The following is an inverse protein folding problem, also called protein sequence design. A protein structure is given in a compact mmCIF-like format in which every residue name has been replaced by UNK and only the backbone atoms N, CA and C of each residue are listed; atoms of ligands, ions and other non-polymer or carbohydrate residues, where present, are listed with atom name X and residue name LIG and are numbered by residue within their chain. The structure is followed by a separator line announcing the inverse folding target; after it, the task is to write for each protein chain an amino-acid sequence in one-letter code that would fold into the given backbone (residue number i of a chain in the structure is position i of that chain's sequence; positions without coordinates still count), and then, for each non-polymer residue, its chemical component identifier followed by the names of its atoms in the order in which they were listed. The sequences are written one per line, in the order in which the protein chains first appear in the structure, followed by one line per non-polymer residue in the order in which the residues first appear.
data_IF_907680513703
#
_entry.id   IF_907680513703
#
_cell.length_a   1.000
_cell.length_b   1.000
_cell.length_c   1.000
_cell.angle_alpha   90.00
_cell.angle_beta   90.00
_cell.angle_gamma   90.00
#
_symmetry.space_group_name_H-M   'P 1'
#
loop_
_entity.id
_entity.type
_entity.pdbx_description
1 polymer ?
#
# COMPACT_ATOMS: atom_id res chain seq x y z
N UNK A 1 -13.23 -1.59 -1.11
CA UNK A 1 -12.57 -2.85 -0.83
C UNK A 1 -10.94 -2.15 -0.03
N UNK A 2 -11.14 -1.63 1.25
CA UNK A 2 -10.18 -1.25 2.17
C UNK A 2 -10.37 -2.32 3.36
N UNK A 3 -9.52 -2.47 4.21
CA UNK A 3 -9.68 -2.93 5.41
C UNK A 3 -10.09 -2.11 6.18
N UNK A 4 -11.14 -2.92 7.54
CA UNK A 4 -11.29 -1.69 8.44
C UNK A 4 -10.69 -1.33 8.81
N UNK A 5 -11.15 -0.09 9.25
CA UNK A 5 -9.83 1.24 9.70
C UNK A 5 -10.94 2.16 10.57
N UNK A 6 -9.53 1.91 11.90
CA UNK A 6 -10.50 2.57 13.20
C UNK A 6 -9.06 3.81 13.49
N UNK A 7 -9.72 5.36 13.97
CA UNK A 7 -9.21 6.04 14.02
C UNK A 7 -8.86 6.07 15.61
N UNK A 8 -8.24 5.56 16.25
CA UNK A 8 -8.10 5.73 18.18
C UNK A 8 -7.23 6.88 18.27
N UNK A 9 -8.13 7.83 19.20
CA UNK A 9 -7.95 8.51 19.87
C UNK A 9 -7.41 8.87 21.62
N UNK A 10 -7.13 9.64 22.31
CA UNK A 10 -7.40 9.95 23.90
C UNK A 10 -8.27 9.73 24.18
N UNK A 11 -9.05 8.65 25.42
CA UNK A 11 -10.08 8.55 26.14
C UNK A 11 -11.03 7.47 24.93
N UNK A 12 -10.46 6.93 24.17
CA UNK A 12 -11.25 6.04 23.30
C UNK A 12 -11.49 4.54 24.09
N UNK A 13 -13.01 3.93 23.64
CA UNK A 13 -13.10 2.60 24.83
C UNK A 13 -12.18 1.51 23.27
N UNK A 14 -11.31 0.13 24.02
CA UNK A 14 -10.63 -1.04 23.33
C UNK A 14 -12.16 -1.61 22.84
N UNK A 15 -13.56 -0.87 23.03
CA UNK A 15 -14.63 -1.64 22.44
C UNK A 15 -14.53 -1.84 20.98
N UNK A 16 -14.15 -0.36 20.56
CA UNK A 16 -13.79 -0.20 18.95
C UNK A 16 -13.37 -1.14 18.08
N UNK A 17 -12.49 -2.34 18.97
CA UNK A 17 -11.87 -3.09 18.14
C UNK A 17 -12.68 -4.28 18.00
N UNK A 18 -13.79 -4.54 18.52
CA UNK A 18 -15.10 -5.16 18.17
C UNK A 18 -15.76 -5.26 16.41
N UNK A 19 -15.52 -3.78 16.30
CA UNK A 19 -15.49 -3.57 14.76
C UNK A 19 -14.56 -4.31 13.81
N UNK A 20 -13.44 -4.96 14.12
CA UNK A 20 -12.58 -5.45 13.34
C UNK A 20 -12.26 -6.97 13.34
N UNK A 21 -12.68 -7.38 12.76
CA UNK A 21 -13.36 -8.96 12.99
C UNK A 21 -12.28 -10.16 12.57
N UNK A 22 -10.84 -9.48 12.15
CA UNK A 22 -9.40 -10.40 12.29
C UNK A 22 -9.07 -10.43 14.04
N UNK A 23 -8.37 -11.40 14.13
CA UNK A 23 -7.75 -11.86 15.51
C UNK A 23 -6.61 -10.66 15.65
N UNK A 24 -6.14 -10.68 14.21
CA UNK A 24 -4.41 -9.40 13.97
C UNK A 24 -5.10 -7.95 13.64
N UNK A 25 -4.27 -7.40 13.80
CA UNK A 25 -4.51 -5.79 14.13
C UNK A 25 -3.23 -5.29 13.35
N UNK A 26 -3.50 -4.32 12.37
CA UNK A 26 -1.75 -3.14 12.29
C UNK A 26 -2.51 -1.90 13.06
N UNK A 27 -0.95 -1.78 14.01
CA UNK A 27 -1.02 -0.48 14.39
C UNK A 27 -0.19 0.55 13.62
N UNK A 28 -1.12 1.44 13.82
CA UNK A 28 -0.17 2.83 12.47
C UNK A 28 -0.48 3.99 13.21
N UNK A 29 0.76 4.89 13.59
CA UNK A 29 0.87 6.45 13.84
C UNK A 29 -0.16 7.16 12.70
N UNK A 30 -1.01 8.14 12.89
CA UNK A 30 -1.51 8.96 12.08
C UNK A 30 -0.44 9.44 11.17
N UNK A 31 0.19 9.98 11.86
CA UNK A 31 1.37 11.27 10.50
C UNK A 31 2.96 9.91 10.85
N UNK A 32 2.85 8.90 10.93
CA UNK A 32 3.64 8.03 10.07
C UNK A 32 3.69 7.63 8.57
N UNK A 33 5.28 7.75 8.37
CA UNK A 33 6.00 7.58 6.70
C UNK A 33 6.91 6.45 6.87
N UNK A 34 7.19 5.86 5.34
CA UNK A 34 7.78 4.85 5.40
C UNK A 34 7.30 3.74 6.50
N UNK A 35 6.38 3.24 6.77
CA UNK A 35 6.41 2.10 8.21
C UNK A 35 6.70 2.17 9.51
N UNK A 36 7.48 3.39 9.45
CA UNK A 36 7.93 3.42 10.63
C UNK A 36 7.11 3.92 12.07
N UNK A 37 6.54 2.77 12.88
CA UNK A 37 5.94 3.14 13.69
C UNK A 37 4.95 2.12 14.10
N UNK A 38 4.81 1.22 12.58
CA UNK A 38 3.50 0.22 12.67
C UNK A 38 4.18 -0.96 13.28
N UNK A 39 3.05 -1.47 13.87
CA UNK A 39 3.34 -2.67 14.73
C UNK A 39 1.80 -3.16 14.36
N UNK A 40 2.55 -4.55 14.47
CA UNK A 40 1.39 -5.92 14.12
C UNK A 40 1.14 -6.30 15.36
N UNK A 41 -0.27 -6.46 16.24
CA UNK A 41 -0.64 -7.34 17.10
C UNK A 41 -1.92 -7.93 17.66
N UNK A 42 -2.26 -8.75 18.30
CA UNK A 42 -2.91 -9.47 18.41
C UNK A 42 -3.83 -8.51 19.02
N UNK A 43 -5.44 -8.61 18.68
CA UNK A 43 -6.56 -7.65 19.52
C UNK A 43 -6.37 -8.19 21.22
N UNK A 44 -5.66 -9.18 22.00
CA UNK A 44 -5.68 -9.22 22.94
C UNK A 44 -4.73 -8.85 23.53
N UNK A 45 -3.72 -8.42 23.07
CA UNK A 45 -2.05 -7.75 23.50
C UNK A 45 -2.42 -6.15 23.07
N UNK A 46 -3.14 -5.72 22.69
CA UNK A 46 -3.51 -4.62 21.86
C UNK A 46 -2.89 -3.72 23.46
N UNK A 47 -2.46 -2.83 23.20
CA UNK A 47 -1.80 -1.81 23.81
C UNK A 47 -2.11 -0.41 23.43
N UNK A 48 -3.01 0.73 24.13
CA UNK A 48 -3.19 1.72 23.29
C UNK A 48 -1.85 2.77 23.68
N UNK A 49 -1.90 3.62 22.58
CA UNK A 49 -0.53 4.49 22.44
C UNK A 49 -1.18 5.69 22.97
N UNK A 50 -0.93 7.06 23.77
CA UNK A 50 -0.72 8.15 23.46
C UNK A 50 -1.19 8.87 22.56
N UNK A 51 -0.54 8.80 21.57
CA UNK A 51 -0.89 9.59 20.50
C UNK A 51 -2.33 9.02 19.48
N UNK A 52 -2.64 9.89 18.90
CA UNK A 52 -3.74 9.14 18.01
C UNK A 52 -2.97 8.37 16.81
N UNK A 53 -3.52 7.69 16.56
CA UNK A 53 -2.95 5.81 15.65
C UNK A 53 -4.35 5.64 15.07
N UNK A 54 -4.46 4.83 13.77
CA UNK A 54 -5.07 3.93 13.23
C UNK A 54 -4.45 2.54 13.84
N UNK A 55 -5.63 2.03 13.66
CA UNK A 55 -5.97 0.47 13.96
C UNK A 55 -6.60 -0.13 12.46
N UNK A 56 -6.14 -0.82 12.07
CA UNK A 56 -6.55 -1.36 10.81
C UNK A 56 -6.60 -3.06 10.91
N UNK A 57 -7.49 -3.62 10.30
CA UNK A 57 -7.98 -4.96 10.01
C UNK A 57 -6.30 -5.25 9.03
N UNK A 58 -5.79 -6.46 9.76
CA UNK A 58 -5.02 -7.40 9.03
C UNK A 58 -5.42 -8.55 8.18
N UNK A 59 -4.86 -7.98 6.25
CA UNK A 59 -5.26 -8.54 5.15
C UNK A 59 -4.18 -9.84 5.70
N UNK A 60 -4.50 -11.46 5.35
CA UNK A 60 -3.73 -12.37 5.34
C UNK A 60 -3.50 -12.25 3.71
N UNK A 61 -2.57 -12.63 3.47
CA UNK A 61 -1.68 -12.32 1.85
C UNK A 61 -0.74 -13.59 1.48
N UNK A 62 -1.13 -14.83 2.32
CA UNK A 62 -0.02 -15.79 2.52
C UNK A 62 0.10 -16.70 0.87
N UNK A 63 -1.15 -16.57 0.24
CA UNK A 63 -0.59 -16.88 -1.36
C UNK A 63 -0.37 -16.55 -2.50
N UNK A 64 -0.01 -15.08 -1.99
CA UNK A 64 1.14 -13.71 -3.11
C UNK A 64 0.15 -14.01 -4.18
N UNK A 65 0.78 -13.21 -5.26
CA UNK A 65 -0.34 -13.51 -6.31
C UNK A 65 0.07 -13.88 -7.22
N UNK A 66 -0.55 -14.75 -7.62
CA UNK A 66 -0.22 -15.87 -8.81
C UNK A 66 1.10 -15.62 -9.66
N UNK A 67 1.76 -15.80 -10.70
CA UNK A 67 2.64 -15.68 -11.32
C UNK A 67 3.79 -14.23 -11.12
N UNK A 68 3.07 -13.45 -10.18
CA UNK A 68 3.83 -12.44 -9.95
C UNK A 68 4.33 -12.74 -8.49
N UNK A 69 4.20 -13.00 -7.15
CA UNK A 69 5.01 -12.67 -5.85
C UNK A 69 3.86 -14.35 -5.03
N UNK A 70 5.21 -14.94 -4.67
CA UNK A 70 4.81 -15.69 -3.64
C UNK A 70 4.61 -15.11 -1.90
N UNK A 71 3.98 -15.10 -1.27
CA UNK A 71 3.77 -15.18 0.21
C UNK A 71 3.11 -13.49 0.38
N UNK A 72 3.53 -13.19 1.62
CA UNK A 72 2.94 -11.79 1.83
C UNK A 72 3.70 -11.07 0.82
N UNK A 73 2.99 -10.01 0.67
CA UNK A 73 3.21 -8.79 -0.81
C UNK A 73 2.52 -7.75 -0.31
N UNK A 74 2.89 -6.48 -0.86
CA UNK A 74 2.42 -5.53 -1.13
C UNK A 74 2.90 -5.13 -2.40
N UNK A 75 1.59 -5.00 -3.73
CA UNK A 75 1.75 -3.99 -4.88
C UNK A 75 1.95 -2.84 -4.94
N UNK A 76 2.86 -1.96 -5.33
CA UNK A 76 2.38 -0.47 -5.63
C UNK A 76 2.16 -0.09 -7.09
N UNK A 77 0.72 0.31 -7.12
CA UNK A 77 0.69 1.13 -8.70
C UNK A 77 0.95 2.50 -8.46
N UNK A 78 2.18 2.82 -9.57
CA UNK A 78 2.07 4.47 -9.58
C UNK A 78 1.50 4.90 -10.71
N UNK A 79 0.63 6.53 -10.35
CA UNK A 79 -0.52 7.06 -11.50
C UNK A 79 0.17 8.30 -11.17
N UNK A 80 -0.08 8.18 -12.97
CA UNK A 80 -0.12 9.79 -13.74
C UNK A 80 -1.82 10.48 -14.35
N UNK A 81 -2.65 10.93 -13.42
CA UNK A 81 -3.96 11.42 -13.17
C UNK A 81 -4.64 9.93 -13.18
N UNK A 82 -5.40 9.28 -14.76
CA UNK A 82 -5.73 8.32 -14.73
C UNK A 82 -5.07 7.22 -15.00
N UNK A 83 -3.41 7.41 -15.47
CA UNK A 83 -2.87 6.13 -16.03
C UNK A 83 -2.04 5.54 -15.14
N UNK A 84 -1.79 4.46 -14.87
CA UNK A 84 -0.91 3.89 -14.26
C UNK A 84 0.33 3.65 -15.33
N UNK A 85 1.24 3.92 -14.11
CA UNK A 85 2.66 4.05 -15.77
C UNK A 85 3.87 3.47 -14.75
N UNK A 86 4.03 2.78 -13.45
CA UNK A 86 5.17 2.26 -13.16
C UNK A 86 4.40 1.39 -11.96
N UNK A 87 4.75 -0.08 -11.61
CA UNK A 87 4.42 -0.94 -10.25
C UNK A 87 5.60 -1.54 -10.14
N UNK A 88 5.28 -2.12 -8.65
CA UNK A 88 6.37 -3.08 -8.41
C UNK A 88 5.86 -3.66 -7.41
N UNK A 89 5.91 -5.05 -6.74
CA UNK A 89 6.07 -5.67 -5.98
C UNK A 89 6.84 -5.96 -4.89
N UNK A 90 6.64 -5.32 -3.46
CA UNK A 90 7.52 -5.69 -2.51
C UNK A 90 6.90 -7.08 -1.78
N UNK A 91 7.83 -7.57 -1.11
CA UNK A 91 7.85 -8.90 -0.04
C UNK A 91 8.52 -8.19 1.12
N UNK A 92 8.05 -8.63 2.01
CA UNK A 92 8.84 -8.71 3.39
C UNK A 92 9.76 -9.35 3.88
N UNK A 93 10.82 -9.77 4.43
CA UNK A 93 11.90 -10.51 4.64
C UNK A 93 10.61 -12.05 5.82
N UNK A 94 11.50 -13.45 5.81
CA UNK A 94 10.89 -14.40 5.97
C UNK A 94 10.22 -14.25 7.38
N UNK A 95 8.76 -14.40 7.64
CA UNK A 95 8.09 -14.10 9.24
C UNK A 95 8.09 -12.63 9.59
N UNK A 96 8.28 -11.64 8.69
CA UNK A 96 7.83 -10.71 8.93
C UNK A 96 6.28 -10.12 8.44
N UNK A 97 5.39 -8.96 8.55
CA UNK A 97 4.60 -8.62 7.73
C UNK A 97 4.36 -7.64 7.13
N UNK A 98 5.59 -6.70 7.39
CA UNK A 98 5.55 -5.74 6.84
C UNK A 98 6.76 -5.63 5.50
N UNK A 99 6.18 -5.35 4.15
CA UNK A 99 6.40 -5.39 2.55
C UNK A 99 7.24 -3.99 3.24
N UNK A 100 8.46 -3.50 3.50
CA UNK A 100 9.14 -2.28 3.35
C UNK A 100 10.81 -2.77 3.15
N UNK A 101 11.28 -1.99 2.53
CA UNK A 101 12.59 -2.01 1.79
C UNK A 101 13.67 -1.96 2.77
N UNK A 102 12.87 -0.51 3.31
CA UNK A 102 14.13 -0.30 4.74
C UNK A 102 14.48 -1.71 5.58
N UNK A 103 13.43 -2.49 5.41
CA UNK A 103 13.58 -3.83 6.69
C UNK A 103 14.09 -4.56 6.33
N UNK A 104 14.80 -4.43 4.96
CA UNK A 104 15.68 -6.04 4.47
C UNK A 104 14.84 -6.59 3.64
N UNK A 105 13.00 -6.34 3.15
CA UNK A 105 12.10 -6.61 1.95
C UNK A 105 12.79 -6.40 0.71
N UNK A 106 11.82 -7.23 -0.19
CA UNK A 106 12.66 -7.56 -1.61
C UNK A 106 11.71 -6.02 -2.37
N UNK A 107 12.31 -6.20 -4.03
CA UNK A 107 11.46 -5.50 -4.64
C UNK A 107 11.87 -5.44 -6.13
N UNK A 108 10.30 -5.98 -7.09
CA UNK A 108 10.78 -6.46 -8.18
C UNK A 108 9.33 -5.83 -8.67
N UNK A 109 9.76 -4.93 -10.24
CA UNK A 109 9.04 -3.85 -10.88
C UNK A 109 8.10 -5.22 -12.24
N UNK A 110 6.84 -4.66 -11.99
CA UNK A 110 6.01 -5.41 -12.35
C UNK A 110 5.40 -4.52 -13.49
N UNK A 111 5.62 -5.19 -14.47
CA UNK A 111 4.83 -4.77 -16.06
C UNK A 111 3.50 -4.42 -15.84
N UNK A 112 2.78 -2.84 -16.08
CA UNK A 112 1.22 -3.03 -15.95
C UNK A 112 0.42 -3.81 -16.18
N UNK A 113 0.30 -4.54 -17.58
CA UNK A 113 0.21 -5.36 -18.33
C UNK A 113 0.04 -6.75 -17.32
N UNK A 114 0.74 -6.87 -16.48
CA UNK A 114 0.72 -8.31 -16.11
C UNK A 114 0.26 -7.85 -14.62
N UNK A 115 0.07 -6.84 -14.41
CA UNK A 115 -1.11 -6.36 -12.84
C UNK A 115 -2.54 -7.01 -12.80
N UNK A 116 -3.15 -8.30 -11.88
CA UNK A 116 -4.36 -8.79 -12.21
C UNK A 116 -5.29 -7.79 -12.70
N UNK A 117 -6.10 -8.33 -13.16
CA UNK A 117 -7.61 -7.34 -13.50
C UNK A 117 -8.50 -6.78 -12.48
N UNK A 118 -8.72 -7.85 -11.84
CA UNK A 118 -9.36 -6.93 -10.78
C UNK A 118 -8.92 -5.53 -9.96
N UNK A 119 -6.93 -6.41 -9.82
CA UNK A 119 -6.35 -4.47 -9.04
C UNK A 119 -6.88 -3.58 -9.96
N UNK A 120 -6.56 -3.47 -11.51
CA UNK A 120 -7.13 -2.52 -12.17
C UNK A 120 -8.10 -2.11 -12.27
N UNK A 121 -9.18 -2.72 -12.68
CA UNK A 121 -10.14 -2.35 -11.96
C UNK A 121 -10.42 -1.55 -10.72
N UNK A 122 -9.91 -2.19 -9.59
CA UNK A 122 -9.74 -1.71 -8.11
C UNK A 122 -8.87 -0.05 -8.66
N UNK A 123 -7.80 0.07 -9.21
CA UNK A 123 -7.23 1.34 -9.55
C UNK A 123 -7.99 2.41 -10.16
N UNK A 124 -8.81 1.89 -11.26
CA UNK A 124 -9.25 2.51 -12.01
C UNK A 124 -10.76 3.14 -11.39
N UNK A 125 -10.96 2.68 -10.12
CA UNK A 125 -12.62 3.47 -9.87
C UNK A 125 -11.93 4.52 -8.50
N UNK A 126 -10.23 3.85 -8.33
CA UNK A 126 -9.74 5.22 -7.17
C UNK A 126 -9.95 6.36 -8.27
N UNK A 127 -9.18 5.94 -9.21
CA UNK A 127 -8.78 7.16 -10.07
C UNK A 127 -10.12 7.78 -10.40
N UNK A 128 -11.16 7.31 -10.45
CA UNK A 128 -12.25 8.01 -10.64
C UNK A 128 -13.24 9.15 -9.74
N UNK A 129 -12.34 9.05 -8.36
CA UNK A 129 -13.18 9.61 -7.30
C UNK A 129 -12.29 10.27 -7.23
N UNK A 130 -10.87 10.17 -7.44
CA UNK A 130 -9.77 11.26 -7.48
C UNK A 130 -9.59 12.07 -8.69
N UNK A 131 -10.97 11.66 -9.71
CA UNK A 131 -10.59 12.57 -10.74
C UNK A 131 -10.71 14.14 -10.64
N UNK A 132 -11.81 14.56 -9.48
CA UNK A 132 -12.12 15.86 -9.27
C UNK A 132 -10.74 16.39 -8.11
N UNK A 133 -9.80 16.37 -8.37
CA UNK A 133 -8.13 17.05 -8.12
C UNK A 133 -7.65 16.93 -9.77
N UNK A 134 -7.36 18.64 -9.58
CA UNK A 134 -6.46 18.59 -10.61
C UNK A 134 -5.48 17.82 -10.84
N UNK A 135 -4.49 17.68 -11.85
CA UNK A 135 -3.19 17.11 -12.26
C UNK A 135 -2.37 16.13 -10.67
N UNK A 136 -2.10 15.07 -10.84
CA UNK A 136 -1.94 14.24 -9.48
C UNK A 136 -0.60 13.21 -10.14
N UNK A 137 0.36 13.13 -9.04
CA UNK A 137 1.09 11.91 -9.42
C UNK A 137 1.17 11.49 -7.85
N UNK A 138 0.46 10.03 -7.76
CA UNK A 138 0.40 9.47 -6.26
C UNK A 138 0.07 8.05 -6.75
N UNK A 139 0.65 7.50 -5.89
CA UNK A 139 0.23 5.62 -5.79
C UNK A 139 -0.27 5.34 -5.08
N UNK A 140 -1.32 3.93 -5.32
CA UNK A 140 -2.00 3.38 -4.61
C UNK A 140 -1.04 1.57 -3.96
N UNK A 141 -1.35 1.53 -2.90
CA UNK A 141 -0.80 0.45 -2.05
C UNK A 141 -1.76 -0.82 -2.21
N UNK A 142 -1.95 -1.97 -2.53
CA UNK A 142 -2.31 -3.03 -3.25
C UNK A 142 -2.01 -4.19 -2.23
N UNK A 143 -2.70 -4.83 -1.39
CA UNK A 143 -2.87 -6.79 -1.16
C UNK A 143 -3.86 -7.55 -1.92
N UNK A 144 -3.32 -8.73 -2.13
CA UNK A 144 -4.48 -9.60 -2.58
C UNK A 144 -4.71 -10.60 -1.36
N UNK A 145 -5.69 -10.94 -0.91
CA UNK A 145 -6.10 -11.47 0.39
C UNK A 145 -5.82 -13.14 -0.28
N UNK A 146 -6.10 -14.41 0.47
CA UNK A 146 -6.09 -15.50 0.36
C UNK A 146 -7.19 -16.26 -0.68
N UNK A 147 -8.48 -15.13 -1.14
CA UNK A 147 -9.16 -15.52 -1.97
C UNK A 147 -8.84 -14.49 -3.31
N UNK A 148 -8.11 -14.41 -3.30
CA UNK A 148 -7.14 -13.32 -4.78
C UNK A 148 -8.50 -12.25 -4.72
N UNK A 149 -8.64 -11.24 -3.42
CA UNK A 149 -9.50 -10.20 -3.62
C UNK A 149 -8.51 -9.54 -3.60
N UNK A 150 -8.53 -7.72 -4.73
CA UNK A 150 -7.65 -7.01 -4.04
C UNK A 150 -8.04 -6.47 -2.64
N UNK A 151 -7.28 -5.54 -2.11
CA UNK A 151 -7.64 -4.54 -0.76
C UNK A 151 -6.52 -3.53 -0.97
N UNK A 152 -7.63 -2.13 -0.72
CA UNK A 152 -6.35 -0.94 -0.89
C UNK A 152 -5.95 -0.76 0.44
N UNK A 153 -4.74 -0.66 0.60
CA UNK A 153 -3.83 -0.40 2.24
C UNK A 153 -3.55 1.26 1.99
N UNK A 154 -3.30 1.74 1.20
CA UNK A 154 -2.75 3.04 1.05
C UNK A 154 -3.68 3.74 -0.22
N UNK A 155 -3.36 5.32 -0.28
CA UNK A 155 -3.54 6.28 -1.24
C UNK A 155 -2.57 7.36 -0.94
N UNK A 156 -1.19 6.98 -1.46
CA UNK A 156 -0.12 7.98 -1.33
C UNK A 156 0.04 9.06 -1.92
N UNK A 157 -0.27 10.23 -1.51
CA UNK A 157 -0.38 11.78 -2.75
C UNK A 157 1.37 12.16 -2.77
N UNK A 158 2.11 12.01 -2.01
CA UNK A 158 3.26 11.48 -2.41
C UNK A 158 4.43 10.84 -2.20
N UNK A 159 3.94 10.18 -3.23
CA UNK A 159 4.91 8.56 -3.22
C UNK A 159 6.63 8.88 -3.41
N UNK A 160 7.37 8.39 -3.02
CA UNK A 160 9.14 8.14 -3.05
C UNK A 160 8.98 8.05 -4.93
N UNK A 161 10.11 9.10 -5.28
CA UNK A 161 10.46 8.77 -6.47
C UNK A 161 11.76 8.10 -6.74
N UNK A 162 12.74 7.70 -5.88
CA UNK A 162 13.76 7.64 -5.56
C UNK A 162 13.81 5.77 -5.96
N UNK A 163 14.53 5.65 -6.92
CA UNK A 163 14.66 4.00 -7.01
C UNK A 163 15.59 3.55 -6.80
N UNK A 164 15.23 2.36 -5.87
CA UNK A 164 16.16 1.01 -5.48
C UNK A 164 16.88 0.49 -6.45
N UNK A 165 17.68 -0.27 -6.08
CA UNK A 165 18.62 -0.85 -6.71
C UNK A 165 18.06 -1.99 -8.21
N UNK A 166 17.11 -2.53 -7.65
CA UNK A 166 16.64 -3.64 -8.52
C UNK A 166 15.21 -2.79 -9.30
N UNK A 167 15.45 -1.52 -9.90
CA UNK A 167 14.27 -0.83 -10.22
C UNK A 167 15.61 0.06 -11.38
N UNK A 168 16.64 0.93 -11.29
CA UNK A 168 17.86 0.99 -11.87
C UNK A 168 17.66 0.42 -13.30
N UNK A 169 17.28 -0.46 -13.83
CA UNK A 169 16.77 -0.76 -15.44
C UNK A 169 16.08 -0.22 -15.68
N UNK A 170 15.21 0.59 -14.95
CA UNK A 170 13.81 1.33 -15.46
C UNK A 170 14.30 2.61 -15.53
N UNK A 171 15.31 2.94 -15.06
CA UNK A 171 15.41 4.47 -14.41
C UNK A 171 15.10 5.66 -15.62
N UNK A 172 15.36 4.98 -16.87
CA UNK A 172 15.15 6.04 -18.22
C UNK A 172 13.81 6.28 -18.36
N UNK A 173 13.18 5.00 -18.35
CA UNK A 173 11.51 5.04 -18.47
C UNK A 173 11.18 5.96 -17.20
N UNK A 174 11.19 5.75 -16.07
CA UNK A 174 10.83 6.33 -15.06
C UNK A 174 10.86 7.63 -14.89
N UNK A 175 12.51 7.81 -14.93
CA UNK A 175 12.06 9.60 -14.67
C UNK A 175 12.08 10.50 -16.36
N UNK A 176 11.47 9.66 -17.64
CA UNK A 176 11.80 10.66 -18.09
C UNK A 176 9.46 10.61 -18.72
N UNK A 177 9.07 9.76 -17.94
CA UNK A 177 7.67 9.71 -17.39
C UNK A 177 7.09 11.20 -16.63
N UNK A 178 8.35 10.85 -15.57
CA UNK A 178 8.12 11.97 -14.22
C UNK A 178 8.28 13.63 -15.04
N UNK A 179 9.26 13.25 -15.80
CA UNK A 179 9.48 14.83 -16.45
C UNK A 179 8.48 15.07 -17.19
N UNK A 180 7.81 14.47 -18.37
CA UNK A 180 6.87 14.44 -18.86
C UNK A 180 5.90 15.14 -18.17
N UNK A 181 5.44 14.34 -17.41
CA UNK A 181 4.56 14.51 -16.34
C UNK A 181 4.33 16.03 -15.95
N UNK A 182 5.73 16.55 -15.33
CA UNK A 182 5.82 18.28 -14.56
C UNK A 182 5.91 18.96 -15.99
N UNK A 183 6.31 18.72 -16.90
CA UNK A 183 6.49 19.79 -17.93
C UNK A 183 5.12 19.78 -18.68
N UNK A 184 4.41 19.28 -18.93
CA UNK A 184 3.48 19.08 -20.03
C UNK A 184 2.08 20.25 -19.61
N UNK A 185 2.78 20.62 -18.21
CA UNK A 185 1.44 21.50 -17.27
C UNK A 185 1.54 22.66 -17.01
N UNK A 186 2.60 23.80 -18.09
CA UNK A 186 3.47 24.89 -18.58
C UNK A 186 1.95 25.60 -19.58
#
# INVERSE_FOLDING_TARGET
FHPKTILFQEGDSLQKLDEIHSPLVIIKPRDGLGGNGIVVSSKKDFRPIKEPFIVQELIETNHGIPGIVRGRHDLRVLMDNKTPFYSFVRSPLEGDYIANIKRGGNLNVIPIEKIPQSALVLVEHISDVLSRFPKKLYAIDLMFDEAQRPWIVECNSRPGLILHKNELPYREYFYTHIIQFLTNSI
#
